data_IF_962143805128
#
_entry.id   IF_962143805128
#
_cell.length_a   1.000
_cell.length_b   1.000
_cell.length_c   1.000
_cell.angle_alpha   90.00
_cell.angle_beta   90.00
_cell.angle_gamma   90.00
#
_symmetry.space_group_name_H-M   'P 1'
#
loop_
_entity.id
_entity.type
_entity.pdbx_description
1 polymer ?
#
# COMPACT_ATOMS: atom_id res chain seq x y z
N UNK A 1 -19.01 -68.72 -22.78
CA UNK A 1 -18.40 -67.73 -23.64
C UNK A 1 -18.29 -66.12 -23.61
N UNK A 2 -17.20 -65.78 -23.40
CA UNK A 2 -16.72 -64.38 -23.34
C UNK A 2 -15.28 -64.51 -23.25
N UNK A 3 -14.89 -64.17 -24.07
CA UNK A 3 -13.15 -63.80 -23.92
C UNK A 3 -12.83 -61.93 -24.18
N UNK A 4 -12.94 -61.40 -23.29
CA UNK A 4 -12.33 -59.79 -23.42
C UNK A 4 -10.89 -59.52 -23.63
N UNK A 5 -11.05 -59.18 -25.22
CA UNK A 5 -9.51 -58.91 -25.35
C UNK A 5 -9.27 -57.51 -24.93
N UNK A 6 -7.90 -57.67 -24.29
CA UNK A 6 -7.15 -56.33 -23.84
C UNK A 6 -6.90 -55.62 -24.65
N UNK A 7 -7.58 -54.39 -24.93
CA UNK A 7 -7.32 -52.75 -25.74
C UNK A 7 -5.67 -52.79 -25.63
N UNK A 8 -5.15 -53.17 -26.82
CA UNK A 8 -3.57 -51.97 -26.66
C UNK A 8 -3.53 -50.38 -26.76
N UNK A 9 -3.44 -50.39 -25.52
CA UNK A 9 -3.09 -48.84 -26.20
C UNK A 9 -2.22 -48.37 -26.56
N UNK A 10 -2.46 -47.91 -28.07
CA UNK A 10 -1.73 -47.45 -28.61
C UNK A 10 -1.47 -46.17 -28.08
N UNK A 11 0.36 -46.27 -27.95
CA UNK A 11 1.12 -45.16 -27.51
C UNK A 11 1.30 -44.05 -28.61
N UNK A 12 0.40 -43.07 -28.20
CA UNK A 12 0.74 -41.94 -29.58
C UNK A 12 2.12 -41.10 -28.92
N UNK A 13 3.01 -40.82 -29.88
CA UNK A 13 4.03 -40.44 -29.71
C UNK A 13 4.31 -38.91 -30.33
N UNK A 14 4.49 -38.30 -29.87
CA UNK A 14 4.89 -36.75 -30.13
C UNK A 14 5.56 -36.65 -31.72
N UNK A 15 5.25 -35.69 -32.54
CA UNK A 15 5.83 -35.78 -33.82
C UNK A 15 7.15 -34.65 -33.60
N UNK A 16 8.42 -34.68 -34.23
CA UNK A 16 9.42 -33.81 -34.23
C UNK A 16 8.95 -32.35 -34.47
N UNK A 17 7.95 -32.23 -35.38
CA UNK A 17 7.74 -31.01 -35.75
C UNK A 17 6.84 -29.77 -34.22
N UNK A 18 5.63 -30.81 -33.60
CA UNK A 18 4.73 -30.93 -32.57
C UNK A 18 5.79 -30.37 -31.44
N UNK A 19 6.65 -31.12 -31.28
CA UNK A 19 7.50 -30.47 -30.34
C UNK A 19 8.14 -29.38 -30.20
N UNK A 20 8.92 -28.80 -31.87
CA UNK A 20 9.45 -27.94 -32.10
C UNK A 20 8.37 -26.36 -31.50
N UNK A 21 7.32 -26.61 -32.39
CA UNK A 21 6.02 -25.97 -32.08
C UNK A 21 5.66 -25.51 -31.02
N UNK A 22 5.68 -26.22 -30.04
CA UNK A 22 4.81 -26.22 -28.83
C UNK A 22 6.30 -25.77 -28.00
N UNK A 23 7.41 -25.47 -28.06
CA UNK A 23 8.70 -24.87 -27.32
C UNK A 23 8.66 -24.13 -27.72
N UNK A 24 8.58 -23.41 -29.31
CA UNK A 24 8.24 -22.21 -29.76
C UNK A 24 7.24 -21.24 -28.83
N UNK A 25 6.10 -21.70 -28.91
CA UNK A 25 4.80 -21.41 -28.67
C UNK A 25 5.49 -21.07 -27.23
N UNK A 26 5.99 -22.03 -26.30
CA UNK A 26 6.11 -21.55 -24.88
C UNK A 26 7.30 -20.85 -24.64
N UNK A 27 8.24 -20.52 -25.52
CA UNK A 27 9.04 -19.80 -25.56
C UNK A 27 8.57 -18.26 -25.35
N UNK A 28 7.29 -17.84 -26.57
CA UNK A 28 6.85 -16.69 -26.88
C UNK A 28 6.12 -16.81 -25.51
N UNK A 29 5.69 -17.37 -24.87
CA UNK A 29 4.49 -17.05 -23.76
C UNK A 29 5.44 -16.84 -22.80
N UNK A 30 6.37 -17.13 -22.32
CA UNK A 30 7.46 -17.15 -21.31
C UNK A 30 7.94 -15.65 -20.94
N UNK A 31 8.78 -15.20 -22.71
CA UNK A 31 8.82 -13.89 -22.49
C UNK A 31 7.67 -13.05 -22.56
N UNK A 32 6.70 -13.14 -22.68
CA UNK A 32 5.32 -12.00 -22.58
C UNK A 32 4.65 -12.32 -21.15
N UNK A 33 4.89 -13.19 -20.49
CA UNK A 33 4.69 -13.62 -18.94
C UNK A 33 5.18 -12.84 -17.86
N UNK A 34 6.56 -12.00 -18.08
CA UNK A 34 7.38 -11.42 -17.84
C UNK A 34 7.34 -10.23 -17.16
N UNK A 35 7.01 -9.49 -18.23
CA UNK A 35 6.62 -7.87 -18.60
C UNK A 35 5.26 -7.70 -17.87
N UNK A 36 4.22 -8.48 -18.00
CA UNK A 36 2.84 -8.71 -17.49
C UNK A 36 2.88 -8.94 -15.81
N UNK A 37 3.43 -9.91 -15.27
CA UNK A 37 3.82 -10.11 -14.61
C UNK A 37 4.47 -8.92 -13.19
N UNK A 38 5.05 -8.36 -14.24
CA UNK A 38 5.91 -7.13 -13.51
C UNK A 38 5.05 -5.89 -12.83
N UNK A 39 4.53 -5.72 -14.05
CA UNK A 39 3.45 -4.44 -14.05
C UNK A 39 2.27 -5.01 -12.76
N UNK A 40 1.34 -6.44 -13.11
CA UNK A 40 1.18 -6.62 -11.97
C UNK A 40 1.58 -6.38 -10.46
N UNK A 41 2.42 -7.28 -10.60
CA UNK A 41 3.02 -7.15 -8.91
C UNK A 41 3.01 -5.18 -8.53
N UNK A 42 3.46 -4.51 -9.32
CA UNK A 42 3.66 -3.39 -9.21
C UNK A 42 2.33 -2.55 -8.70
N UNK A 43 1.45 -2.95 -9.59
CA UNK A 43 -0.31 -2.19 -8.97
C UNK A 43 -0.46 -2.57 -8.01
N UNK A 44 -0.55 -4.37 -7.64
CA UNK A 44 -0.89 -4.82 -6.30
C UNK A 44 -0.01 -4.37 -5.13
N UNK A 45 1.26 -3.89 -5.49
CA UNK A 45 1.99 -3.05 -4.35
C UNK A 45 1.34 -1.00 -4.54
N UNK A 46 1.65 -1.09 -5.14
CA UNK A 46 0.59 0.65 -5.34
C UNK A 46 -0.63 0.48 -4.40
N UNK A 47 -1.92 -0.42 -5.00
CA UNK A 47 -3.12 -0.72 -4.63
C UNK A 47 -2.92 -0.89 -2.49
N UNK A 48 -2.01 -1.78 -2.64
CA UNK A 48 -1.76 -2.23 -1.17
C UNK A 48 -1.67 -0.72 -0.01
N UNK A 49 -0.22 -0.03 -0.92
CA UNK A 49 0.03 1.07 -0.55
C UNK A 49 -0.68 2.18 -0.03
N UNK A 50 -1.91 2.43 -1.06
CA UNK A 50 -3.11 3.07 -1.02
C UNK A 50 -4.36 2.54 -0.06
N UNK A 51 -4.30 1.33 0.02
CA UNK A 51 -5.19 0.76 1.44
C UNK A 51 -5.10 1.26 2.99
N UNK A 52 -3.39 1.04 3.03
CA UNK A 52 -2.56 1.26 3.92
C UNK A 52 -2.88 2.82 4.32
N UNK A 53 -2.51 3.65 3.54
CA UNK A 53 -2.74 5.25 3.71
C UNK A 53 -4.13 5.70 4.25
N UNK A 54 -5.50 5.08 3.44
CA UNK A 54 -6.71 5.23 3.32
C UNK A 54 -6.93 4.60 5.14
N UNK A 55 -6.89 3.46 5.16
CA UNK A 55 -6.76 2.90 6.67
C UNK A 55 -6.11 3.69 7.72
N UNK A 56 -4.62 4.04 7.93
CA UNK A 56 -4.54 4.64 8.71
C UNK A 56 -5.18 6.48 8.56
N UNK A 57 -5.79 6.99 7.92
CA UNK A 57 -6.68 8.51 7.42
C UNK A 57 -7.76 7.89 8.35
N UNK A 58 -8.48 6.58 8.46
CA UNK A 58 -9.94 6.09 8.95
C UNK A 58 -9.06 5.92 10.59
N UNK A 59 -8.17 5.41 11.04
CA UNK A 59 -7.52 5.71 12.33
C UNK A 59 -7.59 6.57 12.95
N UNK A 60 -7.17 7.32 12.29
CA UNK A 60 -6.48 8.98 12.59
C UNK A 60 -7.92 9.74 12.85
N UNK A 61 -8.83 9.43 11.92
CA UNK A 61 -9.87 10.04 11.91
C UNK A 61 -10.90 10.03 13.00
N UNK A 62 -10.70 8.31 13.39
CA UNK A 62 -10.89 7.91 14.48
C UNK A 62 -10.72 8.27 15.59
N UNK A 63 -9.28 8.61 15.94
CA UNK A 63 -8.66 8.84 17.28
C UNK A 63 -9.00 10.51 17.39
N UNK A 64 -8.98 10.99 16.19
CA UNK A 64 -9.51 12.83 16.46
C UNK A 64 -10.74 12.68 17.15
N UNK A 65 -11.85 12.20 16.66
CA UNK A 65 -13.45 12.34 17.16
C UNK A 65 -13.51 11.73 18.79
N UNK A 66 -12.24 10.62 18.94
CA UNK A 66 -12.75 10.27 20.23
C UNK A 66 -12.28 11.29 21.05
N UNK A 67 -10.57 12.58 20.56
CA UNK A 67 -10.22 13.19 21.44
C UNK A 67 -10.04 13.36 22.54
N UNK A 68 -8.89 12.02 22.99
CA UNK A 68 -8.59 11.50 24.56
C UNK A 68 -8.17 12.62 24.97
N UNK A 69 -7.01 13.19 24.18
CA UNK A 69 -5.91 14.20 24.77
C UNK A 69 -7.12 15.65 25.48
N UNK A 70 -8.28 15.72 25.06
CA UNK A 70 -9.23 16.51 24.91
C UNK A 70 -8.56 18.52 24.78
N UNK A 71 -8.23 18.04 23.30
CA UNK A 71 -7.07 19.11 22.09
C UNK A 71 -8.36 19.76 21.79
N UNK A 72 -8.41 21.63 21.76
CA UNK A 72 -9.25 22.31 21.55
C UNK A 72 -9.35 22.83 20.06
N UNK A 73 -10.83 23.42 19.78
CA UNK A 73 -11.14 23.97 18.33
C UNK A 73 -9.66 24.51 17.57
N UNK A 74 -9.54 23.82 16.19
CA UNK A 74 -8.53 24.29 15.60
C UNK A 74 -7.25 23.48 15.44
N UNK A 75 -6.96 23.48 16.71
CA UNK A 75 -5.93 22.04 17.17
C UNK A 75 -6.19 20.55 16.38
N UNK A 76 -5.17 20.09 16.38
CA UNK A 76 -5.57 18.82 15.63
C UNK A 76 -5.04 17.63 17.42
N UNK A 77 -6.11 17.04 16.81
CA UNK A 77 -6.67 15.79 18.08
C UNK A 77 -5.89 14.61 17.57
N UNK A 78 -5.60 14.21 16.80
CA UNK A 78 -4.93 13.05 16.16
C UNK A 78 -3.80 13.38 14.89
N UNK A 79 -2.71 12.97 14.83
CA UNK A 79 -1.68 12.91 13.75
C UNK A 79 -1.68 11.55 12.95
N UNK A 80 -1.47 11.72 11.45
CA UNK A 80 -1.09 10.56 10.57
C UNK A 80 0.13 10.82 10.17
N UNK A 81 1.62 10.33 10.64
CA UNK A 81 2.93 10.74 9.96
C UNK A 81 3.16 9.67 9.28
N UNK A 82 3.29 9.95 8.05
CA UNK A 82 4.76 9.34 7.03
C UNK A 82 5.82 9.90 6.90
N UNK A 83 6.52 8.44 6.88
CA UNK A 83 7.99 8.82 7.15
C UNK A 83 9.02 8.22 6.09
N UNK A 84 9.40 8.57 5.81
CA UNK A 84 10.59 7.93 4.62
C UNK A 84 12.04 7.31 5.61
N UNK A 85 12.00 6.28 5.40
CA UNK A 85 12.69 5.40 6.61
C UNK A 85 14.19 4.81 5.68
N UNK A 86 15.16 5.04 5.93
CA UNK A 86 16.63 5.09 5.26
C UNK A 86 16.84 3.55 5.12
N UNK A 87 16.69 3.24 3.85
CA UNK A 87 16.75 1.55 3.49
C UNK A 87 15.88 0.66 3.54
N UNK A 88 14.05 1.13 4.10
CA UNK A 88 13.40 0.79 4.19
C UNK A 88 12.06 1.03 3.67
N UNK A 89 11.87 1.86 3.21
CA UNK A 89 11.01 2.74 2.32
C UNK A 89 9.98 3.53 3.81
N UNK A 90 8.82 3.48 3.59
CA UNK A 90 7.66 4.30 4.11
C UNK A 90 7.30 3.47 4.84
N UNK A 91 6.71 4.35 6.16
CA UNK A 91 6.18 3.95 7.26
C UNK A 91 5.30 5.23 7.68
N UNK A 92 3.87 4.35 7.97
CA UNK A 92 3.26 5.25 8.18
C UNK A 92 2.74 5.24 10.37
N UNK A 93 2.62 6.28 10.84
CA UNK A 93 2.06 6.07 12.34
C UNK A 93 0.74 6.98 12.42
N UNK A 94 0.10 6.35 13.55
CA UNK A 94 -0.69 6.92 13.58
C UNK A 94 -1.00 7.81 15.34
N UNK A 95 -0.98 9.02 15.82
CA UNK A 95 -0.59 9.00 16.85
C UNK A 95 -2.09 10.21 17.96
N UNK A 96 -2.05 10.34 19.17
CA UNK A 96 -3.46 11.38 19.80
C UNK A 96 -1.98 12.32 19.61
N UNK A 97 -2.63 13.76 19.16
CA UNK A 97 -1.88 14.82 19.29
C UNK A 97 -2.23 15.29 21.00
N UNK A 98 -0.84 16.18 21.66
CA UNK A 98 -0.82 16.68 22.59
C UNK A 98 -1.27 17.80 22.88
N UNK A 99 -3.01 17.72 23.01
CA UNK A 99 -3.86 18.87 23.41
C UNK A 99 -3.47 19.24 24.49
N UNK A 100 -3.51 18.90 25.94
CA UNK A 100 -2.91 19.43 27.21
C UNK A 100 -1.37 19.08 27.68
N UNK A 101 -0.81 19.39 28.74
CA UNK A 101 0.49 19.60 29.42
C UNK A 101 0.71 17.83 29.85
N UNK A 102 -0.92 17.88 30.49
CA UNK A 102 -0.96 15.88 30.64
C UNK A 102 -2.06 15.31 30.11
N UNK A 103 -1.22 15.17 29.12
CA UNK A 103 -2.48 13.37 28.23
C UNK A 103 -2.37 12.82 28.70
N UNK A 104 -3.12 11.87 29.90
CA UNK A 104 -3.47 10.42 30.36
C UNK A 104 -3.15 9.22 29.55
N UNK A 105 -3.60 9.74 28.32
CA UNK A 105 -3.93 8.59 27.20
C UNK A 105 -2.38 8.41 26.39
N UNK A 106 -1.55 9.48 26.49
CA UNK A 106 -0.78 8.89 26.25
C UNK A 106 0.51 8.08 26.70
N UNK A 107 0.59 8.85 28.10
CA UNK A 107 1.35 7.70 29.26
C UNK A 107 1.03 6.09 29.60
N UNK A 108 -0.63 6.35 29.00
CA UNK A 108 -0.84 4.66 29.60
C UNK A 108 -1.12 3.89 28.03
N UNK A 109 -0.98 4.26 27.32
CA UNK A 109 -0.88 3.18 25.99
C UNK A 109 0.80 3.41 25.14
N UNK A 110 0.84 2.10 24.82
CA UNK A 110 1.54 2.25 23.11
C UNK A 110 1.44 3.08 22.33
N UNK A 111 2.13 3.80 22.12
CA UNK A 111 2.58 4.95 21.09
C UNK A 111 3.41 4.55 20.20
N UNK A 112 3.14 4.09 18.48
CA UNK A 112 1.84 4.68 17.92
C UNK A 112 0.91 4.24 18.49
N UNK A 113 -0.43 4.66 18.05
CA UNK A 113 -1.72 4.00 18.31
C UNK A 113 -1.73 3.04 17.05
N UNK A 114 -1.28 3.09 16.13
CA UNK A 114 -1.43 2.52 14.59
C UNK A 114 0.02 2.65 13.58
N UNK A 115 0.19 1.81 13.32
CA UNK A 115 1.03 1.49 12.35
C UNK A 115 1.13 0.87 11.06
N UNK A 116 1.73 1.04 10.09
CA UNK A 116 1.72 0.12 8.81
C UNK A 116 3.08 0.29 7.72
N UNK A 117 3.59 -0.83 7.98
CA UNK A 117 4.77 -0.36 6.60
C UNK A 117 4.72 -0.55 5.35
N UNK A 118 4.85 0.69 4.82
CA UNK A 118 4.30 0.64 3.25
C UNK A 118 5.42 -0.70 2.24
N UNK A 119 4.02 -1.46 0.95
CA UNK A 119 5.69 -2.32 0.35
C UNK A 119 6.27 -1.60 -0.17
N UNK A 120 7.71 -2.49 0.00
CA UNK A 120 8.95 -1.84 -0.74
C UNK A 120 9.16 -1.50 -2.21
N UNK A 121 9.66 -0.79 -2.39
CA UNK A 121 9.86 0.20 -3.71
C UNK A 121 8.58 1.05 -4.45
N UNK A 122 7.62 1.33 -3.72
CA UNK A 122 6.83 2.26 -3.76
C UNK A 122 7.08 3.73 -3.01
N UNK A 123 6.61 4.83 -4.28
CA UNK A 123 7.03 6.33 -4.06
C UNK A 123 6.15 6.74 -3.57
N UNK A 124 6.50 7.83 -2.51
CA UNK A 124 5.35 8.98 -2.38
C UNK A 124 5.19 10.06 -2.75
N UNK A 125 4.41 11.11 -3.08
CA UNK A 125 4.85 11.82 -3.69
C UNK A 125 3.81 13.11 -3.47
N UNK A 126 4.17 14.04 -2.40
CA UNK A 126 3.21 14.74 -1.21
C UNK A 126 3.17 16.09 -1.94
N UNK A 127 2.51 16.49 -2.55
CA UNK A 127 1.87 17.73 -3.70
C UNK A 127 3.25 17.90 -4.54
N UNK A 128 3.15 16.64 -5.20
CA UNK A 128 3.94 16.43 -6.59
C UNK A 128 5.56 16.10 -6.03
N UNK A 129 5.95 16.70 -4.92
CA UNK A 129 7.26 16.22 -4.57
C UNK A 129 7.51 14.95 -3.36
N UNK A 130 8.39 14.14 -4.15
CA UNK A 130 9.33 12.92 -3.53
C UNK A 130 9.38 13.62 -2.14
N UNK A 131 8.91 12.46 -0.99
CA UNK A 131 9.38 12.87 0.27
C UNK A 131 10.99 12.44 0.30
N UNK A 132 12.36 13.62 0.87
CA UNK A 132 13.48 12.83 1.11
C UNK A 132 13.76 11.56 1.87
N UNK A 133 14.65 10.50 1.58
CA UNK A 133 15.03 9.93 2.63
C UNK A 133 15.19 10.41 4.15
N UNK A 134 14.77 9.87 5.21
CA UNK A 134 15.01 10.76 6.66
C UNK A 134 13.83 11.47 6.55
N UNK A 135 13.28 12.02 5.92
CA UNK A 135 11.98 13.42 6.29
C UNK A 135 11.00 12.39 6.47
N UNK A 136 9.76 13.35 7.12
CA UNK A 136 8.79 12.84 7.18
C UNK A 136 7.53 13.88 6.57
N UNK A 137 6.47 13.38 6.62
CA UNK A 137 5.07 14.54 6.65
C UNK A 137 4.39 13.94 7.59
N UNK A 138 3.46 14.99 8.49
CA UNK A 138 2.34 14.30 9.58
C UNK A 138 1.25 15.23 8.52
N UNK A 139 -0.68 14.62 8.95
CA UNK A 139 -1.45 15.61 8.15
C UNK A 139 -2.42 15.29 9.81
N UNK A 140 -2.41 16.43 10.28
CA UNK A 140 -3.27 16.79 12.04
C UNK A 140 -4.80 16.36 11.20
N UNK A 141 -5.24 16.07 11.87
CA UNK A 141 -7.52 16.03 12.60
C UNK A 141 -7.59 16.52 13.70
N UNK A 142 -8.66 17.13 13.56
CA UNK A 142 -9.31 18.26 14.50
C UNK A 142 -10.24 17.24 15.12
N UNK A 143 -10.78 17.80 16.50
CA UNK A 143 -11.67 16.91 16.95
C UNK A 143 -13.10 16.80 16.24
N UNK A 144 -13.14 17.50 15.27
CA UNK A 144 -14.61 17.58 14.18
C UNK A 144 -14.28 16.43 13.09
N UNK A 145 -12.71 15.68 13.48
CA UNK A 145 -12.94 14.85 12.23
C UNK A 145 -12.08 15.63 10.54
N UNK A 146 -12.24 16.95 10.87
CA UNK A 146 -11.49 18.08 9.85
C UNK A 146 -10.00 17.76 9.99
N UNK A 147 -9.21 18.38 8.47
CA UNK A 147 -7.97 18.53 8.44
C UNK A 147 -7.70 19.86 8.69
N UNK A 148 -6.43 19.62 9.89
CA UNK A 148 -5.65 20.88 10.47
C UNK A 148 -4.59 21.45 9.28
N UNK A 149 -4.63 22.62 9.33
CA UNK A 149 -3.70 23.79 8.27
C UNK A 149 -3.88 23.36 7.07
N UNK A 150 -3.10 23.52 6.09
CA UNK A 150 -3.22 23.56 4.98
C UNK A 150 -3.29 22.02 4.60
N UNK A 151 -4.99 21.79 3.81
CA UNK A 151 -5.49 20.71 3.40
C UNK A 151 -5.31 20.92 1.91
N UNK A 152 -4.16 20.27 1.32
CA UNK A 152 -4.37 19.98 -0.36
C UNK A 152 -3.33 19.02 -0.43
N UNK A 153 -2.38 18.01 0.33
CA UNK A 153 -1.57 16.80 0.12
C UNK A 153 -2.18 16.39 -1.19
N UNK A 154 -2.25 15.94 -1.98
CA UNK A 154 -2.17 15.58 -3.23
C UNK A 154 -0.86 14.55 -2.74
N UNK A 155 -1.65 13.00 -2.60
CA UNK A 155 -0.98 12.01 -2.56
C UNK A 155 -1.08 11.35 -3.78
N UNK A 156 0.28 10.84 -4.65
CA UNK A 156 0.21 10.33 -5.25
C UNK A 156 1.31 9.22 -4.79
N UNK A 157 0.97 8.02 -4.86
CA UNK A 157 1.63 6.48 -4.50
C UNK A 157 2.22 5.76 -5.88
N UNK A 158 2.92 5.94 -6.26
CA UNK A 158 3.56 5.33 -7.84
C UNK A 158 4.86 4.42 -7.35
N UNK A 159 4.63 3.29 -8.39
CA UNK A 159 5.96 2.49 -8.80
C UNK A 159 5.58 1.88 -9.99
N UNK A 160 6.73 2.62 -11.06
CA UNK A 160 7.12 1.61 -11.90
C UNK A 160 6.25 1.52 -13.25
N UNK A 161 5.91 2.61 -14.06
CA UNK A 161 4.94 2.29 -15.32
C UNK A 161 3.73 3.05 -14.88
N UNK A 162 3.40 3.13 -16.76
CA UNK A 162 2.77 4.25 -16.63
C UNK A 162 0.87 4.52 -16.34
N UNK A 163 0.72 3.07 -15.87
CA UNK A 163 -0.59 2.57 -15.21
C UNK A 163 -0.97 2.35 -13.80
N UNK A 164 0.46 2.56 -12.80
CA UNK A 164 0.08 1.82 -11.65
C UNK A 164 -0.10 3.10 -10.51
N UNK A 165 -0.32 4.38 -10.69
CA UNK A 165 -0.22 5.36 -10.04
C UNK A 165 -1.82 5.49 -9.29
N UNK A 166 -1.51 5.29 -8.01
CA UNK A 166 -2.80 5.73 -7.09
C UNK A 166 -2.83 7.48 -6.30
N UNK A 167 -3.99 7.97 -6.85
CA UNK A 167 -3.53 9.40 -6.41
C UNK A 167 -4.36 9.18 -5.24
N UNK A 168 -4.88 9.68 -3.58
CA UNK A 168 -5.42 10.29 -2.50
C UNK A 168 -5.63 11.61 -2.53
N UNK A 169 -6.86 11.72 -2.11
CA UNK A 169 -7.41 13.25 -1.53
C UNK A 169 -8.13 13.16 -0.60
N UNK A 170 -7.89 13.73 0.81
CA UNK A 170 -8.52 14.16 1.66
C UNK A 170 -9.33 15.15 2.24
N UNK A 171 -10.72 14.77 2.29
CA UNK A 171 -11.31 16.47 2.65
C UNK A 171 -11.77 16.62 4.23
#
# INVERSE_FOLDING_TARGET
MVSGRPGLSAQAGLTLIELMVTLTVMAFLLLLGVSLGGDWVNGSRTQQARSDLEQGWGVAKALALRNPCQTHEGQAAAVLTLEHLAGAGYRLLVEAAQGSATCNYLSSRTVPTWSAQLPAGVQVLVDGAALSEGAQHSWGIDNRGLPVGATGASLVVQRGGAQNDETIQWY
#
